data_IF_749127697486
#
_entry.id   IF_749127697486
#
_cell.length_a   1.000
_cell.length_b   1.000
_cell.length_c   1.000
_cell.angle_alpha   90.00
_cell.angle_beta   90.00
_cell.angle_gamma   90.00
#
_symmetry.space_group_name_H-M   'P 1'
#
loop_
_entity.id
_entity.type
_entity.pdbx_description
1 polymer ?
#
# COMPACT_ATOMS: atom_id res chain seq x y z
N UNK A 1 61.92 47.27 -37.57
CA UNK A 1 60.34 47.76 -37.63
C UNK A 1 59.67 46.99 -36.79
N UNK A 2 59.18 47.87 -35.73
CA UNK A 2 59.20 49.19 -34.58
C UNK A 2 58.12 49.25 -33.95
N UNK A 3 58.76 50.08 -33.05
CA UNK A 3 57.85 50.59 -32.27
C UNK A 3 56.14 50.64 -31.85
N UNK A 4 55.94 50.58 -30.66
CA UNK A 4 55.71 51.30 -29.26
C UNK A 4 54.62 50.50 -28.45
N UNK A 5 55.27 50.66 -26.88
CA UNK A 5 54.39 51.17 -26.09
C UNK A 5 53.24 51.44 -25.43
N UNK A 6 53.45 50.64 -24.01
CA UNK A 6 52.65 51.25 -22.70
C UNK A 6 51.50 52.51 -22.95
N UNK A 7 50.47 52.58 -22.75
CA UNK A 7 49.64 53.47 -21.94
C UNK A 7 48.32 52.99 -20.91
N UNK A 8 48.22 53.37 -20.09
CA UNK A 8 47.19 53.10 -19.03
C UNK A 8 46.05 53.91 -19.09
N UNK A 9 44.50 52.85 -18.49
CA UNK A 9 43.28 53.55 -18.17
C UNK A 9 43.28 54.98 -17.70
N UNK A 10 42.06 55.58 -17.74
CA UNK A 10 41.34 56.47 -16.62
C UNK A 10 40.18 55.41 -16.13
N UNK A 11 39.66 55.25 -14.59
CA UNK A 11 38.70 54.59 -14.14
C UNK A 11 37.40 55.57 -13.82
N UNK A 12 36.72 55.73 -14.81
CA UNK A 12 35.17 55.87 -14.24
C UNK A 12 34.19 55.29 -14.66
N UNK A 13 33.59 53.96 -14.35
CA UNK A 13 32.21 53.49 -14.49
C UNK A 13 31.80 52.40 -13.82
N UNK A 14 33.12 51.70 -12.69
CA UNK A 14 32.08 50.27 -12.56
C UNK A 14 31.69 50.15 -11.24
N UNK A 15 31.36 51.32 -10.36
CA UNK A 15 30.64 50.80 -9.24
C UNK A 15 29.30 51.43 -9.12
N UNK A 16 28.54 51.88 -10.07
CA UNK A 16 27.17 52.36 -9.76
C UNK A 16 26.65 50.85 -11.34
N UNK A 17 27.08 50.59 -11.73
CA UNK A 17 26.69 49.45 -12.36
C UNK A 17 26.67 48.18 -11.52
N UNK A 18 27.94 48.05 -10.79
CA UNK A 18 27.28 46.68 -9.63
C UNK A 18 26.83 47.03 -8.36
N UNK A 19 26.58 48.45 -7.82
CA UNK A 19 25.70 48.56 -6.35
C UNK A 19 24.15 48.33 -7.55
N UNK A 20 23.80 48.59 -8.43
CA UNK A 20 22.29 48.26 -9.11
C UNK A 20 21.99 47.17 -9.51
N UNK A 21 23.35 46.23 -9.93
CA UNK A 21 22.58 44.87 -10.07
C UNK A 21 22.90 43.92 -8.77
N UNK A 22 23.63 44.61 -7.84
CA UNK A 22 23.58 44.02 -6.47
C UNK A 22 21.85 44.17 -5.69
N UNK A 23 21.70 45.44 -5.92
CA UNK A 23 20.30 45.85 -5.53
C UNK A 23 18.86 45.20 -6.12
N UNK A 24 18.67 45.08 -7.22
CA UNK A 24 18.13 44.60 -8.34
C UNK A 24 17.78 42.54 -7.74
N UNK A 25 19.18 41.91 -7.57
CA UNK A 25 19.33 40.79 -6.69
C UNK A 25 18.95 40.96 -5.28
N UNK A 26 19.36 42.21 -4.57
CA UNK A 26 18.36 41.79 -3.35
C UNK A 26 17.26 42.05 -3.40
N UNK A 27 16.66 43.26 -4.20
CA UNK A 27 15.36 43.09 -4.18
C UNK A 27 14.77 42.02 -4.71
N UNK A 28 15.02 41.66 -5.73
CA UNK A 28 14.45 39.93 -6.27
C UNK A 28 13.98 39.02 -5.20
N UNK A 29 15.59 38.94 -4.78
CA UNK A 29 15.43 37.72 -3.67
C UNK A 29 14.43 38.24 -2.26
N UNK A 30 13.99 39.55 -1.69
CA UNK A 30 13.42 39.69 -0.91
C UNK A 30 11.78 39.64 -1.30
N UNK A 31 11.15 40.03 -2.99
CA UNK A 31 10.34 39.63 -2.65
C UNK A 31 10.03 37.99 -3.18
N UNK A 32 10.82 36.88 -3.88
CA UNK A 32 10.82 35.71 -4.21
C UNK A 32 10.68 35.30 -2.79
N UNK A 33 11.17 35.57 -1.78
CA UNK A 33 10.73 35.32 0.03
C UNK A 33 9.68 35.79 0.84
N UNK A 34 9.17 36.90 0.13
CA UNK A 34 8.10 37.23 0.56
C UNK A 34 6.97 36.63 0.00
N UNK A 35 6.97 36.47 -1.33
CA UNK A 35 5.88 35.89 -2.15
C UNK A 35 5.92 34.43 -1.31
N UNK A 36 6.69 33.90 -0.97
CA UNK A 36 6.89 32.31 -1.03
C UNK A 36 6.76 32.03 0.77
N UNK A 37 6.48 33.24 1.32
CA UNK A 37 6.38 33.25 3.09
C UNK A 37 4.80 33.72 2.96
N UNK A 38 4.34 34.20 1.98
CA UNK A 38 2.89 34.75 1.67
C UNK A 38 2.28 32.89 1.39
N UNK A 39 2.48 32.62 0.52
CA UNK A 39 2.09 31.45 -0.23
C UNK A 39 2.29 30.39 1.15
N UNK A 40 2.91 30.48 1.39
CA UNK A 40 3.35 29.01 2.84
C UNK A 40 2.35 29.93 4.02
N UNK A 41 2.06 30.58 4.04
CA UNK A 41 1.23 31.56 5.13
C UNK A 41 -0.30 31.25 5.04
N UNK A 42 -0.51 31.43 3.51
CA UNK A 42 -2.50 31.55 2.88
C UNK A 42 -2.55 29.78 3.37
N UNK A 43 -1.18 29.06 2.25
CA UNK A 43 -1.92 27.49 2.51
C UNK A 43 -1.52 26.85 3.96
N UNK A 44 -0.61 27.42 4.80
CA UNK A 44 -0.97 26.88 6.07
C UNK A 44 -2.42 27.46 6.66
N UNK A 45 -3.07 28.29 6.03
CA UNK A 45 -4.21 28.68 6.88
C UNK A 45 -5.44 28.37 6.19
N UNK A 46 -5.53 27.68 4.88
CA UNK A 46 -6.23 27.22 3.92
C UNK A 46 -6.44 25.61 4.36
N UNK A 47 -5.13 25.00 4.63
CA UNK A 47 -5.34 23.78 5.31
C UNK A 47 -5.39 23.40 6.39
N UNK A 48 -5.26 24.34 7.27
CA UNK A 48 -6.24 24.22 8.95
C UNK A 48 -7.45 24.33 9.14
N UNK A 49 -7.88 25.42 8.48
CA UNK A 49 -9.26 25.94 8.17
C UNK A 49 -9.87 24.71 7.36
N UNK A 50 -10.04 23.95 6.53
CA UNK A 50 -10.46 23.20 5.55
C UNK A 50 -9.90 21.48 6.19
N UNK A 51 -8.86 21.24 6.84
CA UNK A 51 -8.72 19.72 7.50
C UNK A 51 -9.28 19.94 9.03
N UNK A 52 -9.57 21.24 10.02
CA UNK A 52 -10.87 21.18 10.60
C UNK A 52 -12.07 21.23 10.58
N UNK A 53 -12.58 21.50 9.82
CA UNK A 53 -13.76 21.61 9.35
C UNK A 53 -13.69 20.10 8.46
N UNK A 54 -13.35 19.40 7.84
CA UNK A 54 -13.57 18.25 7.26
C UNK A 54 -13.30 17.29 8.21
N UNK A 55 -12.46 17.14 9.03
CA UNK A 55 -12.36 15.97 10.41
C UNK A 55 -13.80 16.27 11.45
N UNK A 56 -14.38 17.00 11.69
CA UNK A 56 -15.36 17.51 12.17
C UNK A 56 -16.67 16.94 11.72
N UNK A 57 -16.42 17.48 10.32
CA UNK A 57 -17.57 16.59 9.62
C UNK A 57 -17.65 15.35 9.31
N UNK A 58 -16.59 14.01 9.53
CA UNK A 58 -16.10 13.07 9.20
C UNK A 58 -16.20 12.45 10.65
N UNK A 59 -15.81 12.96 11.65
CA UNK A 59 -16.25 12.36 12.77
C UNK A 59 -17.76 12.23 13.41
N UNK A 60 -18.58 13.14 12.81
CA UNK A 60 -20.05 13.00 12.92
C UNK A 60 -20.51 12.27 11.77
N UNK A 61 -20.34 12.40 10.73
CA UNK A 61 -20.97 11.45 9.41
C UNK A 61 -20.50 9.58 10.00
N UNK A 62 -18.87 9.76 10.82
CA UNK A 62 -18.51 8.36 10.81
C UNK A 62 -19.55 7.64 11.69
N UNK A 63 -19.75 7.94 12.96
CA UNK A 63 -20.18 8.43 14.67
C UNK A 63 -22.04 7.93 13.95
N UNK A 64 -22.35 8.84 13.20
CA UNK A 64 -23.75 8.49 13.08
C UNK A 64 -23.64 7.21 12.11
N UNK A 65 -23.29 6.94 11.11
CA UNK A 65 -22.84 5.70 10.11
C UNK A 65 -22.68 4.36 10.37
N UNK A 66 -22.18 4.86 11.69
CA UNK A 66 -21.83 3.39 12.63
C UNK A 66 -22.97 3.19 13.68
N UNK A 67 -23.57 4.18 13.69
CA UNK A 67 -25.15 3.92 14.70
C UNK A 67 -26.12 3.17 13.87
N UNK A 68 -26.01 4.03 12.96
CA UNK A 68 -26.93 3.41 11.78
C UNK A 68 -26.61 1.87 11.08
N UNK A 69 -25.66 1.24 11.30
CA UNK A 69 -25.62 0.56 10.27
C UNK A 69 -25.73 -0.49 11.29
N UNK A 70 -25.26 -0.37 12.81
CA UNK A 70 -25.50 -1.08 13.67
C UNK A 70 -27.05 -1.19 13.95
N UNK A 71 -27.69 -0.33 13.44
CA UNK A 71 -29.81 -0.27 14.01
C UNK A 71 -30.15 -1.08 12.66
N UNK A 72 -29.46 -1.21 11.79
CA UNK A 72 -29.82 -1.81 10.35
C UNK A 72 -29.51 -2.98 10.80
N UNK A 73 -30.83 -3.47 10.72
CA UNK A 73 -30.50 -5.63 10.73
C UNK A 73 -30.65 -5.34 9.25
N UNK A 74 -29.28 -5.82 8.42
CA UNK A 74 -29.16 -5.72 7.37
C UNK A 74 -29.02 -7.26 6.73
N UNK A 75 -29.05 -7.77 7.54
CA UNK A 75 -29.00 -9.62 7.38
C UNK A 75 -28.57 -10.19 6.02
N UNK A 76 -27.18 -9.25 5.40
CA UNK A 76 -27.47 -10.02 3.91
C UNK A 76 -27.19 -11.36 4.04
N UNK A 77 -27.44 -11.67 2.54
CA UNK A 77 -27.66 -13.20 2.53
C UNK A 77 -26.14 -13.56 1.10
N UNK A 78 -26.05 -14.81 1.32
CA UNK A 78 -25.16 -15.20 0.49
C UNK A 78 -25.52 -15.06 -0.89
N UNK A 79 -25.18 -14.24 -1.83
CA UNK A 79 -25.63 -13.82 -3.20
C UNK A 79 -24.76 -14.51 -4.27
N UNK A 80 -25.02 -15.08 -5.64
CA UNK A 80 -24.78 -15.08 -6.91
C UNK A 80 -24.32 -14.10 -7.34
N UNK A 81 -23.49 -13.00 -7.14
CA UNK A 81 -22.66 -11.65 -7.69
C UNK A 81 -22.19 -12.08 -9.47
N UNK A 82 -22.06 -13.85 -10.10
CA UNK A 82 -21.55 -13.92 -11.10
C UNK A 82 -22.90 -14.83 -11.97
N UNK A 83 -23.11 -14.57 -12.64
CA UNK A 83 -24.56 -15.30 -13.14
C UNK A 83 -23.91 -16.09 -15.04
N UNK A 84 -23.05 -15.45 -15.18
CA UNK A 84 -22.32 -16.42 -16.43
C UNK A 84 -21.70 -18.28 -16.18
N UNK A 85 -21.33 -17.66 -14.84
CA UNK A 85 -20.33 -19.29 -14.50
C UNK A 85 -20.99 -19.79 -13.27
N UNK A 86 -20.75 -21.15 -12.44
CA UNK A 86 -20.52 -21.46 -11.32
C UNK A 86 -19.11 -21.26 -10.36
N UNK A 87 -19.52 -20.05 -9.57
CA UNK A 87 -18.11 -19.68 -9.24
C UNK A 87 -17.46 -20.69 -7.90
N UNK A 88 -19.15 -21.35 -7.06
CA UNK A 88 -18.76 -22.15 -6.47
C UNK A 88 -17.91 -23.64 -7.00
N UNK A 89 -18.58 -24.47 -8.14
CA UNK A 89 -17.67 -25.10 -9.26
C UNK A 89 -16.01 -25.17 -8.88
N UNK A 90 -15.85 -23.51 -9.15
CA UNK A 90 -14.22 -23.29 -10.07
C UNK A 90 -13.56 -23.30 -8.57
N UNK A 91 -14.05 -22.89 -7.51
CA UNK A 91 -13.66 -22.69 -6.14
C UNK A 91 -13.57 -24.35 -5.93
N UNK A 92 -14.37 -25.23 -5.89
CA UNK A 92 -14.00 -26.42 -5.72
C UNK A 92 -12.92 -27.43 -6.72
N UNK A 93 -12.50 -26.48 -7.15
CA UNK A 93 -11.50 -27.26 -8.50
C UNK A 93 -12.24 -28.31 -9.47
N UNK A 94 -13.52 -28.06 -9.32
CA UNK A 94 -14.14 -28.76 -11.12
C UNK A 94 -13.61 -28.36 -12.04
N UNK A 95 -13.21 -29.61 -12.55
CA UNK A 95 -12.85 -29.49 -14.10
C UNK A 95 -13.41 -29.03 -15.43
N UNK A 96 -14.71 -28.94 -15.13
CA UNK A 96 -15.62 -28.87 -15.89
C UNK A 96 -16.00 -27.32 -15.54
N UNK A 97 -16.46 -26.67 -14.82
CA UNK A 97 -16.83 -25.76 -14.47
C UNK A 97 -15.52 -24.78 -14.83
N UNK A 98 -14.34 -24.91 -14.26
CA UNK A 98 -12.90 -24.23 -14.55
C UNK A 98 -12.89 -24.54 -16.30
N UNK A 99 -13.14 -25.24 -16.94
CA UNK A 99 -13.29 -25.55 -18.36
C UNK A 99 -13.88 -24.82 -19.20
N UNK A 100 -15.77 -24.81 -18.60
CA UNK A 100 -16.50 -23.96 -19.04
C UNK A 100 -16.26 -22.62 -19.12
N UNK A 101 -16.01 -21.91 -17.62
CA UNK A 101 -16.00 -20.15 -17.27
C UNK A 101 -14.25 -19.84 -18.59
N UNK A 102 -13.86 -20.81 -18.45
CA UNK A 102 -12.36 -20.32 -19.60
C UNK A 102 -12.78 -20.26 -20.86
N UNK A 103 -13.94 -20.77 -21.78
CA UNK A 103 -14.16 -21.16 -22.81
C UNK A 103 -15.50 -19.72 -23.16
N UNK A 104 -16.22 -19.54 -22.09
CA UNK A 104 -17.23 -18.69 -22.37
C UNK A 104 -16.88 -17.01 -22.12
N UNK A 105 -15.73 -16.96 -21.20
CA UNK A 105 -14.74 -15.30 -21.13
C UNK A 105 -14.86 -14.61 -22.09
N UNK A 106 -14.67 -15.35 -23.06
CA UNK A 106 -14.17 -14.31 -24.57
C UNK A 106 -15.44 -14.19 -25.02
N UNK A 107 -16.69 -14.68 -24.90
CA UNK A 107 -17.74 -14.95 -25.23
C UNK A 107 -18.26 -13.47 -24.75
N UNK A 108 -18.22 -13.05 -23.42
CA UNK A 108 -18.99 -12.44 -22.69
C UNK A 108 -18.97 -10.66 -23.19
N UNK A 109 -17.93 -10.66 -23.58
CA UNK A 109 -17.20 -9.01 -24.13
C UNK A 109 -17.28 -8.14 -22.91
N UNK A 110 -16.53 -8.50 -21.81
CA UNK A 110 -16.58 -7.57 -20.60
C UNK A 110 -16.21 -6.15 -21.11
N UNK A 111 -17.35 -5.15 -20.21
CA UNK A 111 -16.85 -3.67 -20.26
C UNK A 111 -16.84 -3.40 -18.77
N UNK A 112 -15.16 -3.17 -18.66
CA UNK A 112 -15.40 -2.64 -17.44
C UNK A 112 -14.85 -0.84 -17.43
N UNK A 113 -15.40 0.06 -16.40
CA UNK A 113 -14.76 1.48 -16.52
C UNK A 113 -13.84 1.84 -16.52
N UNK A 114 -13.10 2.69 -17.67
CA UNK A 114 -12.39 3.89 -17.64
C UNK A 114 -12.55 4.42 -16.15
N UNK A 115 -11.19 4.36 -15.95
CA UNK A 115 -10.11 5.21 -15.00
C UNK A 115 -11.46 6.77 -14.48
N UNK A 116 -11.72 7.79 -15.65
CA UNK A 116 -12.31 8.44 -16.10
C UNK A 116 -13.75 8.60 -15.87
N UNK A 117 -14.26 7.46 -16.15
CA UNK A 117 -16.01 6.60 -16.26
C UNK A 117 -16.09 6.55 -14.37
N UNK A 118 -15.07 5.57 -13.73
CA UNK A 118 -15.08 5.71 -12.31
C UNK A 118 -15.46 6.54 -11.61
N UNK A 119 -14.23 7.88 -12.48
CA UNK A 119 -14.14 9.09 -11.24
C UNK A 119 -15.30 9.89 -11.25
N UNK A 120 -15.75 10.01 -12.76
CA UNK A 120 -17.61 10.39 -12.57
C UNK A 120 -18.39 9.95 -12.21
N UNK A 121 -18.34 8.30 -12.09
CA UNK A 121 -19.42 7.61 -11.11
C UNK A 121 -19.21 8.04 -9.62
N UNK A 122 -18.30 8.64 -9.55
CA UNK A 122 -17.73 8.39 -7.94
C UNK A 122 -18.13 9.86 -7.29
N UNK A 123 -18.41 10.18 -8.18
CA UNK A 123 -18.80 11.74 -8.29
C UNK A 123 -20.38 11.83 -7.06
N UNK A 124 -21.46 11.28 -7.54
CA UNK A 124 -22.54 11.02 -6.74
C UNK A 124 -21.82 10.17 -5.41
N UNK A 125 -21.87 10.40 -4.37
CA UNK A 125 -21.57 9.05 -3.51
C UNK A 125 -23.07 7.89 -3.48
N UNK A 126 -24.32 8.92 -3.28
CA UNK A 126 -25.48 7.74 -3.30
C UNK A 126 -25.77 7.15 -4.57
N UNK A 127 -24.96 7.18 -5.66
CA UNK A 127 -25.31 6.51 -7.05
C UNK A 127 -24.10 5.35 -7.28
N UNK A 128 -22.61 5.70 -7.01
CA UNK A 128 -21.57 4.94 -6.28
C UNK A 128 -21.92 4.22 -4.86
N UNK A 129 -21.97 4.41 -4.21
CA UNK A 129 -22.74 3.49 -3.22
C UNK A 129 -23.19 1.96 -3.11
N UNK A 130 -24.54 3.22 -4.01
CA UNK A 130 -25.33 2.18 -4.55
C UNK A 130 -25.29 0.81 -5.83
N UNK A 131 -24.49 1.29 -6.51
CA UNK A 131 -23.87 0.95 -7.58
C UNK A 131 -23.31 -0.22 -7.11
N UNK A 132 -22.22 -0.08 -6.32
CA UNK A 132 -21.47 -0.72 -5.78
C UNK A 132 -21.61 -1.86 -4.21
N UNK A 133 -22.93 -1.61 -4.09
CA UNK A 133 -23.08 -1.81 -2.82
C UNK A 133 -22.49 -1.80 -1.28
N UNK A 134 -22.32 -0.79 -1.20
CA UNK A 134 -21.31 -0.44 -0.12
C UNK A 134 -21.88 -0.51 1.79
N UNK A 135 -22.90 -0.99 1.65
CA UNK A 135 -23.60 -1.63 2.80
C UNK A 135 -23.87 -3.11 2.80
N UNK A 136 -23.24 -3.73 2.38
CA UNK A 136 -22.69 -5.69 2.13
C UNK A 136 -22.28 -6.10 2.95
N UNK A 137 -22.20 -5.54 3.96
CA UNK A 137 -20.78 -6.31 5.17
C UNK A 137 -22.10 -6.47 6.61
N UNK A 138 -21.77 -7.56 7.17
CA UNK A 138 -21.49 -7.87 8.49
C UNK A 138 -20.76 -7.38 9.63
N UNK A 139 -21.15 -6.54 10.84
CA UNK A 139 -19.73 -6.37 12.12
C UNK A 139 -20.49 -6.72 12.74
N UNK A 140 -19.29 -7.63 13.36
CA UNK A 140 -19.61 -8.31 14.62
C UNK A 140 -18.95 -7.17 16.00
N UNK A 141 -19.70 -7.42 16.91
CA UNK A 141 -18.65 -6.39 17.81
C UNK A 141 -17.02 -6.66 18.16
N UNK A 142 -16.68 -8.26 17.98
CA UNK A 142 -15.21 -7.93 17.74
C UNK A 142 -14.62 -7.54 16.72
N UNK A 143 -14.85 -6.81 16.22
CA UNK A 143 -14.34 -6.20 14.60
C UNK A 143 -14.68 -4.60 15.02
N UNK A 144 -15.93 -4.75 15.87
CA UNK A 144 -15.61 -3.41 16.10
C UNK A 144 -14.61 -2.74 17.06
N UNK A 145 -14.37 -4.26 18.48
CA UNK A 145 -13.16 -3.93 18.91
C UNK A 145 -11.73 -3.58 18.78
N UNK A 146 -11.52 -3.82 17.46
CA UNK A 146 -10.19 -4.30 16.87
C UNK A 146 -10.14 -3.69 15.42
N UNK A 147 -10.58 -2.37 14.89
CA UNK A 147 -10.49 -1.80 14.02
C UNK A 147 -8.96 -2.37 13.22
N UNK A 148 -8.89 -2.68 11.92
CA UNK A 148 -7.61 -2.72 11.13
C UNK A 148 -7.48 -1.07 10.12
N UNK A 149 -5.93 -0.85 10.03
CA UNK A 149 -5.88 0.17 8.79
C UNK A 149 -5.10 -0.36 7.75
N UNK A 150 -5.36 0.13 6.87
CA UNK A 150 -4.41 -0.52 5.05
C UNK A 150 -4.10 0.97 4.27
N UNK A 151 -2.90 0.31 4.00
CA UNK A 151 -2.08 1.14 3.04
C UNK A 151 -1.97 0.79 1.92
N UNK A 152 -2.70 1.16 0.97
CA UNK A 152 -2.61 0.62 -0.61
C UNK A 152 -2.40 1.94 -1.54
N UNK A 153 -1.24 1.11 -2.15
CA UNK A 153 0.00 1.59 -2.97
C UNK A 153 -0.59 1.05 -4.43
N UNK A 154 -1.19 2.89 -5.37
CA UNK A 154 -2.13 2.28 -6.42
C UNK A 154 -1.36 3.32 -7.37
N UNK A 155 -1.34 3.38 -8.61
CA UNK A 155 -0.76 3.62 -10.08
C UNK A 155 -1.74 3.59 -11.68
N UNK A 156 -2.74 2.67 -11.57
CA UNK A 156 -3.90 2.83 -12.43
C UNK A 156 -4.69 2.27 -11.77
N UNK A 157 -5.87 1.45 -12.62
CA UNK A 157 -6.95 0.37 -12.86
C UNK A 157 -7.82 1.03 -11.86
N UNK A 158 -8.81 2.24 -11.94
CA UNK A 158 -9.24 2.12 -10.94
C UNK A 158 -10.33 1.40 -10.37
N UNK A 159 -11.16 0.40 -11.37
CA UNK A 159 -11.71 -0.36 -11.55
C UNK A 159 -11.13 -1.95 -10.61
N UNK A 160 -9.63 -1.91 -10.61
CA UNK A 160 -9.37 -2.84 -9.62
C UNK A 160 -9.16 -2.72 -8.90
N UNK A 161 -8.51 -1.18 -8.22
CA UNK A 161 -8.69 -0.31 -6.73
C UNK A 161 -10.05 -0.71 -6.13
N UNK A 162 -11.58 -0.13 -6.93
CA UNK A 162 -12.49 -0.25 -5.99
C UNK A 162 -12.86 -1.83 -5.96
N UNK A 163 -12.26 -2.99 -6.03
CA UNK A 163 -13.16 -4.37 -5.94
C UNK A 163 -12.11 -4.89 -5.41
N UNK A 164 -10.99 -4.61 -4.69
CA UNK A 164 -10.18 -4.91 -3.93
C UNK A 164 -10.46 -3.51 -2.84
N UNK A 165 -11.22 -2.55 -2.55
CA UNK A 165 -11.53 -1.62 -1.66
C UNK A 165 -12.93 -2.30 -1.18
N UNK A 166 -13.66 -2.29 -1.93
CA UNK A 166 -15.25 -2.78 -1.53
C UNK A 166 -14.92 -4.14 -0.95
N UNK A 167 -13.61 -5.35 -1.31
CA UNK A 167 -13.77 -6.38 -0.21
C UNK A 167 -13.49 -6.30 0.89
N UNK A 168 -12.63 -5.29 1.33
CA UNK A 168 -11.90 -5.06 2.53
C UNK A 168 -12.27 -3.88 3.23
N UNK A 169 -13.56 -3.32 2.97
CA UNK A 169 -14.01 -2.16 3.46
C UNK A 169 -14.79 -2.35 4.66
N UNK A 170 -14.22 -1.65 5.54
CA UNK A 170 -15.58 -1.82 6.84
C UNK A 170 -15.61 -0.48 7.56
N UNK A 171 -16.73 -0.02 7.91
CA UNK A 171 -16.96 1.65 8.16
C UNK A 171 -15.88 1.55 9.78
N UNK A 172 -15.63 0.56 10.67
CA UNK A 172 -14.40 1.01 11.49
C UNK A 172 -13.01 0.89 11.60
N UNK A 173 -12.86 0.54 10.46
CA UNK A 173 -11.30 0.40 9.81
C UNK A 173 -10.79 1.65 9.03
N UNK A 174 -9.35 1.75 8.63
CA UNK A 174 -8.94 3.14 8.15
C UNK A 174 -8.13 2.41 6.85
N UNK A 175 -8.24 3.54 5.83
CA UNK A 175 -7.49 3.50 4.50
C UNK A 175 -6.72 4.40 3.95
N UNK A 176 -6.27 4.30 3.59
CA UNK A 176 -5.30 5.23 3.35
C UNK A 176 -4.55 4.64 2.03
N UNK A 177 -4.50 5.53 0.36
CA UNK A 177 -4.52 5.96 -0.44
C UNK A 177 -3.87 6.41 -0.98
N UNK A 178 -2.16 6.20 -1.45
CA UNK A 178 -1.05 6.50 -2.17
C UNK A 178 -1.30 6.21 -3.48
N UNK A 179 -1.58 7.07 -3.95
CA UNK A 179 -1.38 7.37 -5.70
C UNK A 179 -0.21 7.72 -6.58
N UNK A 180 0.44 6.65 -6.89
CA UNK A 180 1.53 7.05 -7.83
C UNK A 180 1.80 8.25 -8.40
N UNK A 181 2.38 9.78 -8.70
CA UNK A 181 2.16 10.74 -8.79
C UNK A 181 2.51 10.73 -10.38
N UNK A 182 3.18 9.86 -10.71
CA UNK A 182 3.55 9.87 -12.14
C UNK A 182 2.41 9.18 -12.76
N UNK A 183 1.20 8.63 -12.14
CA UNK A 183 0.16 8.00 -12.91
C UNK A 183 -0.46 9.19 -13.65
N UNK A 184 -1.36 8.43 -14.59
CA UNK A 184 -2.41 9.32 -15.48
C UNK A 184 -3.48 10.21 -14.94
N UNK A 185 -3.43 11.64 -14.64
CA UNK A 185 -4.60 12.07 -13.57
C UNK A 185 -5.95 11.47 -13.64
N UNK A 186 -6.30 11.16 -14.36
CA UNK A 186 -7.82 10.43 -14.15
C UNK A 186 -7.99 9.62 -13.21
N UNK A 187 -6.68 9.37 -12.44
CA UNK A 187 -6.49 7.69 -11.20
C UNK A 187 -6.47 8.45 -10.18
N UNK A 188 -5.82 9.87 -9.90
CA UNK A 188 -5.83 10.67 -8.71
C UNK A 188 -7.40 10.97 -8.78
N UNK A 189 -7.95 11.56 -10.26
CA UNK A 189 -9.25 12.14 -9.33
C UNK A 189 -10.32 10.71 -9.43
N UNK A 190 -10.07 9.68 -9.86
CA UNK A 190 -10.76 8.58 -9.54
C UNK A 190 -10.73 8.11 -8.18
N UNK A 191 -9.68 8.12 -7.30
CA UNK A 191 -9.54 8.07 -6.11
C UNK A 191 -10.07 9.20 -5.18
N UNK A 192 -9.45 10.09 -5.56
CA UNK A 192 -10.29 11.45 -4.51
C UNK A 192 -12.29 11.51 -4.57
N UNK A 193 -12.55 10.92 -5.91
CA UNK A 193 -13.76 10.87 -5.68
C UNK A 193 -14.34 9.77 -5.33
N UNK A 194 -13.63 8.36 -5.23
CA UNK A 194 -14.16 7.49 -4.17
C UNK A 194 -14.18 7.84 -2.53
N UNK A 195 -12.54 8.11 -2.37
CA UNK A 195 -12.07 8.58 -0.98
C UNK A 195 -13.66 9.16 0.02
N UNK A 196 -13.75 10.84 -1.25
CA UNK A 196 -14.71 11.50 -0.61
C UNK A 196 -16.46 11.13 -0.41
N UNK A 197 -16.37 9.67 -0.87
CA UNK A 197 -17.51 8.65 -0.79
C UNK A 197 -17.87 7.96 0.31
N UNK A 198 -16.41 7.77 1.21
CA UNK A 198 -15.79 6.70 2.45
C UNK A 198 -15.77 7.54 3.16
N UNK A 199 -15.81 7.70 4.45
CA UNK A 199 -15.95 8.61 5.18
C UNK A 199 -14.36 8.44 5.84
N UNK A 200 -13.64 7.05 5.88
CA UNK A 200 -12.58 6.52 6.65
C UNK A 200 -11.85 5.90 5.47
N UNK A 201 -12.13 6.87 4.21
CA UNK A 201 -10.75 6.35 3.37
C UNK A 201 -10.19 7.95 2.81
N UNK A 202 -9.05 7.88 2.50
CA UNK A 202 -8.29 9.24 2.41
C UNK A 202 -7.48 9.10 1.72
N UNK A 203 -6.67 9.97 0.60
CA UNK A 203 -5.71 10.18 -0.09
C UNK A 203 -4.47 10.12 0.62
N UNK A 204 -3.19 9.72 0.67
CA UNK A 204 -1.88 10.04 1.58
C UNK A 204 -1.59 11.64 1.22
N UNK A 205 -1.29 12.28 2.13
CA UNK A 205 -1.17 13.61 2.34
C UNK A 205 0.69 14.26 1.60
N UNK A 206 1.14 13.07 1.29
CA UNK A 206 2.52 12.75 0.16
C UNK A 206 2.35 11.92 -0.32
N UNK A 207 2.16 12.13 -1.76
CA UNK A 207 2.33 11.14 -2.65
C UNK A 207 4.13 11.53 -3.21
N UNK A 208 4.23 9.98 -3.42
CA UNK A 208 5.48 9.74 -4.22
C UNK A 208 5.73 9.80 -5.74
N UNK A 209 6.36 9.89 -6.88
CA UNK A 209 6.85 8.96 -7.90
C UNK A 209 7.07 7.81 -7.86
N UNK A 210 6.36 6.89 -7.77
CA UNK A 210 6.82 5.50 -7.65
C UNK A 210 7.91 4.69 -8.38
N UNK A 211 8.80 4.89 -8.27
CA UNK A 211 10.04 3.71 -8.88
C UNK A 211 10.06 2.20 -8.72
N UNK A 212 10.00 1.77 -9.88
CA UNK A 212 10.31 0.20 -10.03
C UNK A 212 11.63 -0.71 -8.89
N UNK A 213 12.11 -0.71 -7.71
CA UNK A 213 12.98 -1.14 -7.10
C UNK A 213 13.22 0.04 -6.48
N UNK A 214 12.68 1.35 -6.57
CA UNK A 214 13.35 2.22 -5.59
C UNK A 214 13.05 2.92 -4.69
N UNK A 215 13.79 3.43 -4.06
CA UNK A 215 12.93 4.06 -2.45
C UNK A 215 11.61 4.85 -2.82
N UNK A 216 11.73 5.25 -3.66
CA UNK A 216 9.84 5.73 -3.70
C UNK A 216 8.70 5.03 -3.14
N UNK A 217 9.14 3.93 -3.79
CA UNK A 217 7.83 2.50 -3.60
C UNK A 217 8.41 2.00 -1.57
N UNK A 218 9.04 2.29 -0.83
CA UNK A 218 9.06 2.27 0.26
C UNK A 218 8.02 3.49 1.18
N UNK A 219 8.87 4.59 0.32
CA UNK A 219 8.72 5.82 0.97
C UNK A 219 6.87 5.92 0.88
N UNK A 220 6.28 5.54 -0.18
CA UNK A 220 5.05 5.68 -0.27
C UNK A 220 4.07 5.25 0.49
N UNK A 221 4.77 3.57 1.43
CA UNK A 221 4.17 3.18 2.36
C UNK A 221 4.09 3.79 3.70
N UNK A 222 5.44 4.56 3.78
CA UNK A 222 5.88 5.41 5.31
C UNK A 222 5.19 6.53 5.24
N UNK A 223 4.67 6.94 4.16
CA UNK A 223 3.49 8.13 4.44
C UNK A 223 2.09 8.00 4.42
N UNK A 224 1.50 6.83 4.05
CA UNK A 224 0.45 6.33 4.69
C UNK A 224 0.64 5.61 6.09
N UNK A 225 1.50 4.93 6.16
CA UNK A 225 1.95 5.05 7.85
C UNK A 225 2.09 6.06 8.80
N UNK A 226 2.32 6.69 8.33
CA UNK A 226 2.65 8.45 8.98
C UNK A 226 1.22 9.00 9.21
N UNK A 227 0.43 9.27 7.77
CA UNK A 227 -0.82 9.60 8.09
C UNK A 227 -1.62 8.83 9.00
N UNK A 228 -1.97 7.09 9.09
CA UNK A 228 -2.45 6.85 9.55
C UNK A 228 -2.27 7.02 11.14
N UNK A 229 -1.32 7.55 11.49
CA UNK A 229 -0.77 7.45 13.03
C UNK A 229 -1.39 8.57 13.55
N UNK A 230 -1.44 9.17 12.58
CA UNK A 230 -1.92 10.65 12.79
C UNK A 230 -3.90 10.50 12.87
N UNK A 231 -4.30 9.45 12.17
CA UNK A 231 -5.79 9.20 11.66
C UNK A 231 -6.80 9.25 13.25
N UNK A 232 -6.75 10.11 14.23
CA UNK A 232 -7.46 10.08 15.02
C UNK A 232 -8.80 9.63 15.70
N UNK A 233 -9.79 9.60 14.27
CA UNK A 233 -10.76 8.66 13.94
C UNK A 233 -11.12 7.27 14.74
N UNK A 234 -10.22 6.37 14.14
CA UNK A 234 -9.69 5.10 14.15
C UNK A 234 -8.99 4.69 15.11
N UNK A 235 -8.95 3.87 16.44
CA UNK A 235 -8.13 3.13 17.19
C UNK A 235 -7.69 2.29 16.41
N UNK A 236 -7.20 2.34 15.11
CA UNK A 236 -6.86 0.89 14.49
C UNK A 236 -5.61 0.19 15.28
N UNK A 237 -5.61 -1.40 15.32
CA UNK A 237 -4.88 -2.36 16.00
C UNK A 237 -3.21 -2.51 14.83
N UNK A 238 -3.63 -2.99 13.88
CA UNK A 238 -2.52 -3.31 12.82
C UNK A 238 -2.70 -2.29 11.26
N UNK A 239 -1.81 -2.57 11.03
CA UNK A 239 -1.96 -1.80 9.28
C UNK A 239 -1.63 -2.93 8.61
N UNK A 240 -2.02 -2.91 7.59
CA UNK A 240 -1.49 -4.12 6.42
C UNK A 240 -1.55 -3.29 5.31
N UNK A 241 -0.26 -3.56 4.60
CA UNK A 241 0.10 -2.70 3.25
C UNK A 241 -0.44 -3.97 2.34
N UNK A 242 -0.88 -3.12 1.39
CA UNK A 242 -1.06 -4.06 0.05
C UNK A 242 -0.63 -3.10 -1.14
N UNK A 243 -0.72 -3.83 -2.27
CA UNK A 243 -0.69 -2.99 -4.05
C UNK A 243 -2.25 -3.54 -4.47
N UNK A 244 -2.55 -2.39 -5.37
CA UNK A 244 -3.84 -2.73 -5.69
C UNK A 244 -3.93 -4.24 -6.60
N UNK A 245 -3.17 -4.78 -7.10
CA UNK A 245 -3.14 -6.43 -7.21
C UNK A 245 -3.30 -7.34 -6.31
N UNK A 246 -3.48 -7.39 -4.89
CA UNK A 246 -3.46 -8.49 -3.80
C UNK A 246 -5.17 -8.07 -3.97
N UNK A 247 -5.47 -9.47 -3.68
CA UNK A 247 -6.98 -9.80 -2.83
C UNK A 247 -6.99 -10.54 -1.82
N UNK A 248 -7.81 -10.44 -0.69
CA UNK A 248 -7.99 -11.18 0.28
C UNK A 248 -8.12 -12.55 0.17
N UNK A 249 -7.64 -13.25 1.12
CA UNK A 249 -8.38 -14.71 1.07
C UNK A 249 -8.75 -15.38 2.63
N UNK A 250 -9.28 -13.72 3.42
CA UNK A 250 -10.09 -13.81 4.98
C UNK A 250 -10.82 -13.15 4.51
N UNK A 251 -11.62 -13.16 5.23
CA UNK A 251 -12.55 -12.30 5.53
C UNK A 251 -12.31 -11.19 6.57
N UNK A 252 -12.82 -10.11 6.96
CA UNK A 252 -12.52 -8.82 8.24
C UNK A 252 -12.76 -9.64 9.00
N UNK A 253 -13.47 -10.01 9.45
CA UNK A 253 -13.72 -10.92 10.67
C UNK A 253 -12.90 -12.29 10.68
N UNK A 254 -12.27 -12.81 10.19
CA UNK A 254 -11.31 -13.86 10.16
C UNK A 254 -9.79 -13.12 10.21
N UNK A 255 -9.61 -12.17 9.28
CA UNK A 255 -8.23 -11.17 9.78
C UNK A 255 -8.63 -10.78 10.88
N UNK A 256 -9.38 -9.96 11.69
CA UNK A 256 -9.71 -9.41 13.17
C UNK A 256 -9.22 -10.69 14.56
N UNK A 257 -9.96 -11.97 13.86
CA UNK A 257 -9.23 -13.12 14.97
C UNK A 257 -8.00 -13.64 14.75
N UNK A 258 -7.50 -13.80 13.38
CA UNK A 258 -6.22 -13.89 13.61
C UNK A 258 -4.92 -13.17 13.69
N UNK A 259 -5.32 -11.30 13.63
CA UNK A 259 -4.59 -10.83 14.54
C UNK A 259 -4.50 -10.18 15.85
N UNK A 260 -5.61 -11.05 16.56
CA UNK A 260 -5.73 -10.48 18.07
C UNK A 260 -4.99 -12.07 18.24
N UNK A 261 -4.95 -13.23 17.98
CA UNK A 261 -3.98 -14.15 18.28
C UNK A 261 -2.58 -13.45 17.73
N UNK A 262 -1.83 -13.00 17.01
CA UNK A 262 -0.70 -12.56 17.05
C UNK A 262 -0.15 -11.81 17.77
N UNK A 263 -1.38 -11.24 18.52
CA UNK A 263 -1.24 -10.35 20.02
C UNK A 263 -0.13 -9.23 19.79
N UNK A 264 0.46 -8.34 18.92
CA UNK A 264 0.76 -7.31 18.48
C UNK A 264 2.45 -7.86 18.04
N UNK A 265 2.53 -9.28 17.75
CA UNK A 265 3.34 -10.09 16.67
C UNK A 265 3.13 -9.39 15.45
N UNK A 266 3.96 -8.92 14.41
CA UNK A 266 4.01 -8.52 13.22
C UNK A 266 4.13 -9.62 12.18
N UNK A 267 3.65 -9.65 11.44
CA UNK A 267 3.99 -10.47 9.95
C UNK A 267 4.68 -9.85 9.14
N UNK A 268 6.41 -10.10 9.54
CA UNK A 268 7.17 -10.02 7.88
C UNK A 268 8.23 -10.75 7.90
N UNK A 269 8.24 -10.79 6.42
CA UNK A 269 9.41 -11.72 6.06
C UNK A 269 10.38 -11.49 6.46
N UNK A 270 11.59 -12.31 6.97
CA UNK A 270 12.32 -11.83 7.43
C UNK A 270 13.50 -13.25 7.23
N UNK A 271 14.68 -12.84 6.50
CA UNK A 271 15.65 -13.84 6.69
C UNK A 271 17.08 -13.25 6.23
N UNK A 272 18.50 -13.76 6.65
CA UNK A 272 19.61 -13.66 6.61
C UNK A 272 19.91 -14.10 4.70
N UNK A 273 20.34 -13.58 3.77
CA UNK A 273 20.83 -13.49 2.20
C UNK A 273 22.12 -13.06 2.47
N UNK A 274 23.01 -13.48 2.09
CA UNK A 274 24.24 -13.14 2.21
C UNK A 274 24.41 -12.72 0.15
N UNK A 275 23.48 -13.44 -0.85
CA UNK A 275 23.53 -12.98 -2.31
C UNK A 275 22.95 -11.91 -2.51
N UNK A 276 21.44 -11.78 -1.55
CA UNK A 276 21.02 -10.55 -2.00
C UNK A 276 21.57 -8.81 -1.11
N UNK A 277 22.34 -9.07 0.23
CA UNK A 277 23.42 -8.28 0.39
C UNK A 277 24.43 -7.46 -0.72
N UNK A 278 24.24 -7.65 -1.84
CA UNK A 278 24.76 -7.15 -2.80
C UNK A 278 24.09 -6.02 -3.33
N UNK A 279 22.72 -5.92 -3.25
CA UNK A 279 21.75 -4.77 -3.43
C UNK A 279 21.90 -3.83 -2.24
N UNK A 280 22.66 -3.62 -1.19
CA UNK A 280 23.06 -2.88 -0.08
C UNK A 280 24.63 -2.44 -0.41
N UNK A 281 25.62 -3.39 -0.90
CA UNK A 281 26.64 -2.78 -1.03
C UNK A 281 27.28 -2.17 -1.61
N UNK A 282 26.59 -1.54 -2.30
CA UNK A 282 26.85 -0.01 -3.40
C UNK A 282 26.06 0.56 -3.71
N UNK A 283 26.01 2.02 -3.85
CA UNK A 283 24.85 3.33 -4.05
C UNK A 283 23.99 3.10 -5.49
N UNK A 284 23.26 3.34 -5.21
CA UNK A 284 22.20 3.35 -6.32
C UNK A 284 21.77 4.68 -7.03
N UNK A 285 21.17 5.19 -8.12
CA UNK A 285 20.30 6.54 -7.95
C UNK A 285 19.09 6.03 -8.86
N UNK A 286 18.51 6.80 -8.78
CA UNK A 286 17.20 7.07 -9.98
C UNK A 286 18.11 7.58 -11.23
N UNK A 287 17.99 6.88 -12.18
CA UNK A 287 18.54 7.58 -13.94
C UNK A 287 17.15 8.58 -14.30
N UNK A 288 16.97 9.45 -14.16
CA UNK A 288 16.36 10.74 -14.45
C UNK A 288 15.69 10.54 -16.04
N UNK A 289 16.80 9.54 -16.59
CA UNK A 289 15.77 9.63 -18.51
C UNK A 289 15.00 8.62 -18.62
N UNK A 290 15.59 7.42 -17.95
CA UNK A 290 14.93 5.90 -18.20
C UNK A 290 14.25 5.44 -16.88
N UNK A 291 14.18 6.75 -15.96
CA UNK A 291 13.29 6.42 -14.19
C UNK A 291 13.65 4.37 -14.01
N UNK A 292 14.71 4.12 -14.11
CA UNK A 292 15.25 2.70 -13.38
C UNK A 292 16.43 3.15 -12.39
N UNK A 293 16.39 2.07 -11.69
CA UNK A 293 17.48 2.10 -10.12
C UNK A 293 18.75 1.73 -11.37
N UNK A 294 20.03 2.48 -10.95
CA UNK A 294 20.99 1.81 -11.64
C UNK A 294 22.32 2.07 -10.15
N UNK A 295 23.37 1.22 -10.42
CA UNK A 295 24.31 1.19 -9.51
C UNK A 295 25.08 1.67 -10.10
N UNK A 296 26.13 2.80 -9.06
CA UNK A 296 27.18 3.46 -9.36
C UNK A 296 28.15 2.76 -9.25
N UNK A 297 28.71 1.38 -9.11
CA UNK A 297 29.89 1.10 -9.12
C UNK A 297 30.90 1.58 -7.24
N UNK A 298 29.84 2.48 -6.32
CA UNK A 298 30.75 2.98 -5.64
C UNK A 298 30.08 1.83 -4.10
N UNK A 299 31.13 1.60 -3.83
CA UNK A 299 31.11 0.96 -2.31
C UNK A 299 29.94 1.59 -1.32
N UNK A 300 28.68 1.42 -0.64
CA UNK A 300 28.46 2.19 -0.09
C UNK A 300 28.39 1.27 1.61
N UNK A 301 28.57 3.13 2.56
CA UNK A 301 28.95 2.64 4.21
C UNK A 301 28.10 1.75 4.58
N UNK A 302 28.73 0.88 5.83
CA UNK A 302 28.15 -0.30 6.52
C UNK A 302 26.73 0.87 7.10
N UNK A 303 25.63 0.00 7.73
CA UNK A 303 24.79 0.14 7.92
C UNK A 303 24.87 0.62 9.55
N UNK A 304 24.09 1.33 10.06
CA UNK A 304 24.25 2.36 11.34
C UNK A 304 23.78 0.82 12.41
N UNK A 305 24.36 1.64 12.89
CA UNK A 305 23.98 0.75 14.75
C UNK A 305 24.64 -0.97 14.80
N UNK A 306 25.26 -0.98 13.60
CA UNK A 306 25.82 -2.49 13.21
C UNK A 306 25.35 -3.63 13.03
N UNK A 307 23.90 -2.86 12.63
CA UNK A 307 22.73 -4.07 12.45
C UNK A 307 23.17 -4.94 11.25
N UNK A 308 22.72 -6.27 11.37
CA UNK A 308 22.64 -7.01 10.63
C UNK A 308 21.24 -6.71 9.50
N UNK A 309 21.87 -6.81 8.23
CA UNK A 309 20.77 -6.23 6.65
C UNK A 309 19.86 -8.19 6.57
N UNK A 310 18.52 -7.41 6.70
CA UNK A 310 17.79 -8.36 6.21
C UNK A 310 17.07 -8.24 5.69
N UNK A 311 16.67 -9.65 4.45
CA UNK A 311 16.01 -9.61 3.27
C UNK A 311 14.24 -10.09 3.90
N UNK A 312 13.39 -9.41 2.89
CA UNK A 312 12.18 -9.86 3.48
C UNK A 312 11.12 -9.71 1.96
N UNK A 313 10.25 -9.32 2.37
CA UNK A 313 8.79 -8.72 1.12
C UNK A 313 8.46 -7.43 1.50
N UNK A 314 8.23 -6.67 0.53
CA UNK A 314 7.86 -5.74 0.99
C UNK A 314 6.35 -5.31 1.74
N UNK A 315 5.33 -6.79 1.55
CA UNK A 315 3.78 -6.53 2.29
C UNK A 315 4.10 -7.09 3.69
N UNK A 316 3.66 -6.50 4.34
CA UNK A 316 3.18 -7.31 5.88
C UNK A 316 1.63 -7.12 6.68
N UNK A 317 1.82 -7.16 7.80
CA UNK A 317 0.65 -6.69 9.13
C UNK A 317 1.90 -6.52 9.89
N UNK A 318 1.79 -5.35 10.57
CA UNK A 318 2.57 -4.46 11.34
C UNK A 318 1.24 -4.27 12.49
N UNK A 319 1.96 -3.84 13.49
CA UNK A 319 1.42 -3.48 15.08
C UNK A 319 1.35 -2.26 15.02
N UNK A 320 0.16 -1.62 15.65
CA UNK A 320 0.40 -0.36 15.76
C UNK A 320 2.06 0.48 16.40
N UNK A 321 1.91 -0.46 17.64
CA UNK A 321 3.60 0.25 18.43
C UNK A 321 4.78 0.02 17.18
N UNK A 322 4.83 -1.37 16.38
CA UNK A 322 5.55 -1.31 15.21
C UNK A 322 5.66 0.00 13.87
N UNK A 323 4.84 0.17 13.84
CA UNK A 323 4.06 1.63 12.73
C UNK A 323 5.20 3.00 13.67
N UNK A 324 4.76 2.73 14.65
CA UNK A 324 4.84 4.21 15.68
C UNK A 324 6.74 4.27 15.60
N UNK A 325 7.44 3.15 16.07
CA UNK A 325 8.49 3.03 15.99
C UNK A 325 9.26 3.05 14.67
N UNK A 326 8.88 2.56 13.66
CA UNK A 326 9.44 2.48 12.36
C UNK A 326 9.39 4.30 11.82
N UNK A 327 8.09 5.10 12.03
CA UNK A 327 8.12 6.09 11.53
C UNK A 327 8.86 7.19 12.59
N UNK A 328 8.91 7.20 14.06
CA UNK A 328 9.18 8.35 15.01
C UNK A 328 10.40 7.59 15.60
N UNK A 329 10.97 6.56 15.60
CA UNK A 329 11.66 6.35 16.83
C UNK A 329 13.38 6.58 16.11
N UNK A 330 14.68 7.17 16.52
CA UNK A 330 15.73 7.80 15.93
C UNK A 330 16.26 6.82 15.17
N UNK A 331 16.72 5.35 15.30
CA UNK A 331 17.81 4.68 15.18
C UNK A 331 16.62 4.28 13.85
N UNK A 332 15.70 3.58 13.75
CA UNK A 332 14.45 3.31 12.92
C UNK A 332 14.40 4.41 11.65
N UNK A 333 14.89 5.46 11.29
CA UNK A 333 14.67 6.54 10.80
C UNK A 333 15.81 6.99 10.45
N UNK A 334 16.95 6.42 11.16
CA UNK A 334 18.45 6.81 10.45
C UNK A 334 18.86 5.37 9.47
N UNK A 335 18.19 3.82 9.69
CA UNK A 335 18.27 2.65 9.13
C UNK A 335 17.45 3.11 7.83
N UNK A 336 16.23 3.88 8.08
CA UNK A 336 15.43 4.14 6.98
C UNK A 336 16.31 4.82 5.52
N UNK A 337 16.79 6.15 6.28
CA UNK A 337 17.54 7.02 5.53
C UNK A 337 19.04 6.62 4.44
N UNK A 338 19.36 5.26 5.72
CA UNK A 338 20.33 4.42 5.07
C UNK A 338 20.30 3.75 3.60
N UNK A 339 18.51 3.50 3.38
CA UNK A 339 18.16 2.36 2.65
C UNK A 339 17.49 3.18 1.22
N UNK A 340 18.13 4.69 1.34
CA UNK A 340 17.43 5.51 0.10
C UNK A 340 18.21 5.40 -0.68
N UNK A 341 19.09 4.94 -0.77
CA UNK A 341 20.17 4.60 -2.31
C UNK A 341 20.46 3.28 -1.95
N UNK A 342 19.92 2.60 -1.60
CA UNK A 342 19.86 1.26 -2.17
C UNK A 342 18.97 0.72 -3.05
N UNK A 343 19.05 -0.84 -3.50
CA UNK A 343 18.36 -1.33 -4.41
C UNK A 343 17.18 -2.03 -4.09
N UNK A 344 15.85 -2.52 -4.32
CA UNK A 344 14.70 -2.73 -3.92
C UNK A 344 14.86 -2.38 -1.96
N UNK A 345 14.73 -1.19 -1.47
CA UNK A 345 14.84 -1.14 -0.06
C UNK A 345 13.45 -1.50 1.06
N UNK A 346 12.41 -1.59 -0.13
CA UNK A 346 11.00 -2.48 0.69
C UNK A 346 10.98 -3.93 0.62
N UNK A 347 12.27 -4.36 0.05
CA UNK A 347 12.65 -6.32 0.65
C UNK A 347 13.56 -5.84 1.80
N UNK A 348 14.36 -4.40 1.84
CA UNK A 348 15.25 -4.75 2.94
C UNK A 348 14.87 -3.79 4.63
N UNK A 349 13.96 -2.72 4.51
CA UNK A 349 14.12 -1.99 5.71
C UNK A 349 13.48 -2.31 6.79
N UNK A 350 11.95 -3.62 6.39
CA UNK A 350 10.67 -4.08 7.35
C UNK A 350 12.19 -4.99 8.12
N UNK A 351 12.24 -6.14 7.49
CA UNK A 351 13.21 -7.24 7.71
C UNK A 351 14.36 -7.23 8.50
N UNK A 352 15.40 -5.72 8.24
CA UNK A 352 16.55 -5.29 8.48
C UNK A 352 15.48 -5.15 10.30
N UNK A 353 15.26 -4.02 10.19
CA UNK A 353 14.43 -3.23 11.76
C UNK A 353 13.65 -4.87 12.89
N UNK A 354 13.37 -6.08 11.91
CA UNK A 354 12.80 -7.23 12.64
C UNK A 354 13.90 -7.76 13.42
N UNK A 355 15.13 -8.55 12.35
CA UNK A 355 16.20 -9.07 12.40
C UNK A 355 17.28 -8.53 13.71
N UNK A 356 17.28 -7.41 14.27
CA UNK A 356 18.17 -7.07 14.94
C UNK A 356 17.53 -6.66 16.07
N UNK A 357 17.65 -7.74 17.59
CA UNK A 357 16.98 -7.46 18.20
C UNK A 357 17.35 -6.61 19.56
N UNK A 358 18.46 -6.11 19.30
CA UNK A 358 18.90 -4.78 20.23
C UNK A 358 18.31 -3.33 19.71
N UNK A 359 17.85 -3.28 18.99
CA UNK A 359 17.18 -2.13 18.34
C UNK A 359 15.96 -1.98 19.55
N UNK A 360 15.36 -3.03 20.29
CA UNK A 360 14.29 -2.79 20.45
C UNK A 360 13.00 -2.89 19.77
N UNK A 361 12.78 -2.99 18.25
CA UNK A 361 11.82 -3.21 17.53
C UNK A 361 10.34 -3.67 18.33
N UNK A 362 9.67 -3.49 18.82
CA UNK A 362 8.25 -3.99 18.98
C UNK A 362 7.57 -4.78 18.08
N UNK A 363 7.00 -6.25 18.62
CA UNK A 363 5.98 -7.24 17.75
C UNK A 363 6.96 -8.00 17.32
N UNK A 364 8.15 -7.92 17.18
CA UNK A 364 8.77 -9.14 16.62
C UNK A 364 9.12 -10.83 17.48
N UNK A 365 8.43 -11.89 16.97
CA UNK A 365 8.68 -12.96 17.62
C UNK A 365 9.42 -13.50 17.25
N UNK A 366 10.93 -14.16 17.89
CA UNK A 366 12.07 -14.27 17.96
C UNK A 366 11.81 -15.97 18.36
N UNK A 367 13.04 -16.75 17.68
CA UNK A 367 13.06 -18.44 17.87
C UNK A 367 14.10 -17.91 19.08
N UNK A 368 14.30 -19.73 19.33
CA UNK A 368 15.27 -19.54 20.71
C UNK A 368 16.74 -19.47 20.08
N UNK A 369 17.08 -19.15 18.88
CA UNK A 369 17.99 -19.18 17.72
C UNK A 369 18.48 -17.79 18.03
N UNK A 370 17.32 -16.49 18.39
CA UNK A 370 17.23 -15.24 18.45
C UNK A 370 16.93 -14.74 16.69
N UNK A 371 16.84 -15.24 16.17
CA UNK A 371 15.99 -14.91 14.78
C UNK A 371 14.54 -14.93 14.85
N UNK A 372 14.22 -13.42 13.52
CA UNK A 372 12.17 -13.61 13.57
C UNK A 372 11.67 -14.91 13.33
N UNK A 373 11.07 -15.23 13.87
CA UNK A 373 10.00 -17.00 13.31
C UNK A 373 9.46 -16.51 11.84
N UNK A 374 9.70 -17.14 11.07
CA UNK A 374 9.68 -16.85 9.30
C UNK A 374 8.32 -17.55 9.34
N UNK A 375 7.70 -18.36 10.18
CA UNK A 375 6.24 -19.18 10.33
C UNK A 375 5.06 -17.84 10.54
N UNK A 376 5.62 -16.80 11.29
CA UNK A 376 4.82 -15.96 11.25
C UNK A 376 4.29 -14.84 10.22
N UNK A 377 5.33 -14.72 8.98
CA UNK A 377 4.97 -14.20 8.20
C UNK A 377 3.89 -15.00 7.38
N UNK A 378 2.38 -14.15 7.69
CA UNK A 378 1.39 -14.38 6.91
C UNK A 378 0.63 -13.71 6.13
N UNK A 379 1.19 -12.54 5.78
CA UNK A 379 0.39 -11.43 5.53
C UNK A 379 -0.44 -11.95 3.79
N UNK A 380 0.92 -12.22 2.95
CA UNK A 380 0.49 -12.32 1.29
C UNK A 380 0.86 -14.06 0.86
N UNK A 381 0.21 -14.44 -0.04
CA UNK A 381 0.88 -15.73 -0.61
C UNK A 381 1.14 -15.07 -2.24
N UNK A 382 2.38 -15.46 -2.68
CA UNK A 382 3.30 -15.20 -3.74
C UNK A 382 3.23 -16.69 -3.84
N UNK A 383 3.26 -16.69 -5.50
CA UNK A 383 3.39 -17.78 -6.39
C UNK A 383 4.50 -17.79 -7.21
N UNK A 384 5.74 -17.95 -6.66
CA UNK A 384 7.53 -17.79 -8.04
C UNK A 384 7.62 -18.47 -8.68
N UNK A 385 8.04 -18.54 -10.48
CA UNK A 385 8.01 -19.64 -10.66
C UNK A 385 9.29 -20.72 -10.62
N UNK A 386 10.63 -19.58 -10.16
CA UNK A 386 11.73 -19.83 -9.45
C UNK A 386 11.98 -21.28 -8.03
N UNK A 387 10.83 -21.66 -8.01
CA UNK A 387 10.34 -22.44 -6.89
C UNK A 387 10.64 -23.53 -7.17
N UNK A 388 10.89 -24.57 -6.52
CA UNK A 388 11.41 -25.98 -6.83
C UNK A 388 10.39 -27.05 -5.52
N UNK A 389 9.87 -27.69 -6.14
CA UNK A 389 9.69 -27.96 -7.80
C UNK A 389 8.81 -26.72 -9.01
N UNK A 390 9.13 -26.46 -9.32
CA UNK A 390 7.87 -24.50 -10.07
C UNK A 390 6.63 -25.19 -9.89
N UNK A 391 5.81 -24.71 -9.33
CA UNK A 391 4.36 -24.49 -8.93
C UNK A 391 3.84 -24.37 -9.85
N UNK A 392 2.42 -24.89 -10.47
CA UNK A 392 1.93 -24.71 -11.49
C UNK A 392 1.13 -23.41 -11.19
N UNK A 393 0.71 -22.77 -12.23
CA UNK A 393 0.06 -21.31 -12.12
C UNK A 393 -0.73 -21.54 -13.44
N UNK A 394 -2.11 -21.29 -13.23
CA UNK A 394 -3.00 -21.88 -14.15
C UNK A 394 -3.57 -20.67 -15.10
N UNK A 395 -3.15 -19.59 -14.15
CA UNK A 395 -3.14 -18.51 -15.01
C UNK A 395 -1.50 -18.09 -16.18
N UNK A 396 -1.02 -16.89 -15.64
CA UNK A 396 -0.12 -16.93 -16.67
C UNK A 396 1.22 -15.91 -15.44
N UNK A 397 2.68 -16.52 -15.65
CA UNK A 397 4.06 -15.58 -15.04
C UNK A 397 3.91 -14.50 -15.78
N UNK A 398 4.10 -13.62 -14.93
CA UNK A 398 4.90 -12.03 -15.02
C UNK A 398 5.82 -11.37 -14.31
N UNK A 399 6.91 -11.44 -14.97
CA UNK A 399 8.44 -11.27 -14.16
C UNK A 399 8.18 -12.18 -13.01
N UNK A 400 8.31 -13.58 -12.96
CA UNK A 400 8.47 -14.49 -12.41
C UNK A 400 7.45 -14.91 -11.27
N UNK A 401 6.03 -13.97 -11.17
CA UNK A 401 5.18 -13.90 -10.13
C UNK A 401 4.09 -14.39 -11.17
N UNK A 402 3.28 -15.32 -10.49
CA UNK A 402 1.42 -16.18 -11.05
C UNK A 402 0.63 -14.73 -11.32
N UNK A 403 0.06 -14.60 -11.92
CA UNK A 403 -0.91 -13.67 -12.17
C UNK A 403 -1.76 -15.09 -12.46
N UNK A 404 -2.99 -14.95 -10.88
CA UNK A 404 -3.51 -16.05 -10.83
C UNK A 404 -4.88 -16.27 -11.97
N UNK A 405 -5.05 -17.22 -12.26
CA UNK A 405 -5.91 -17.63 -12.97
C UNK A 405 -7.47 -18.35 -12.46
N UNK A 406 -8.23 -19.00 -13.09
CA UNK A 406 -9.51 -19.70 -13.04
C UNK A 406 -8.88 -21.41 -11.78
N UNK A 407 -8.29 -21.59 -12.41
CA UNK A 407 -7.77 -23.08 -11.71
C UNK A 407 -6.88 -22.95 -10.46
N UNK A 408 -6.15 -21.72 -10.60
CA UNK A 408 -5.36 -21.62 -9.20
C UNK A 408 -6.58 -21.73 -7.64
N UNK A 409 -7.69 -21.23 -7.69
CA UNK A 409 -8.35 -20.31 -6.75
C UNK A 409 -8.87 -21.40 -6.31
N UNK A 410 -9.04 -22.85 -6.28
CA UNK A 410 -9.35 -23.92 -4.91
C UNK A 410 -8.20 -23.91 -4.27
N UNK A 411 -6.59 -23.66 -4.99
CA UNK A 411 -5.13 -23.84 -3.84
C UNK A 411 -5.60 -22.42 -3.01
N UNK A 412 -6.14 -21.53 -3.93
CA UNK A 412 -5.64 -20.17 -3.07
C UNK A 412 -6.66 -19.38 -1.77
N UNK A 413 -8.18 -20.47 -1.88
CA UNK A 413 -9.03 -20.64 -0.52
C UNK A 413 -8.29 -21.43 0.45
N UNK A 414 -7.64 -22.06 -0.17
CA UNK A 414 -7.18 -23.04 1.29
C UNK A 414 -6.03 -22.53 1.77
N UNK A 415 -5.28 -21.55 1.73
CA UNK A 415 -4.01 -21.00 1.92
C UNK A 415 -4.30 -20.29 3.46
N UNK A 416 -3.51 -20.47 4.27
CA UNK A 416 -3.02 -19.82 5.24
C UNK A 416 -2.97 -18.40 5.45
N UNK A 417 -2.69 -17.62 4.26
CA UNK A 417 -2.43 -16.11 3.99
C UNK A 417 -3.44 -15.38 4.24
N UNK A 418 -3.36 -14.01 4.68
CA UNK A 418 -3.98 -12.79 4.80
C UNK A 418 -4.48 -12.76 3.64
N UNK A 419 -4.09 -12.50 2.62
CA UNK A 419 -3.76 -11.95 0.96
C UNK A 419 -3.21 -12.94 -0.19
N UNK A 420 -3.55 -12.90 -1.20
CA UNK A 420 -2.93 -13.37 -2.56
C UNK A 420 -2.06 -12.56 -3.70
N UNK A 421 -1.17 -12.74 -4.06
CA UNK A 421 -0.74 -11.61 -4.89
C UNK A 421 -0.06 -12.55 -6.19
N UNK A 422 -0.34 -12.39 -7.56
CA UNK A 422 -1.57 -11.19 -8.00
C UNK A 422 -2.60 -11.75 -8.60
N UNK A 423 -3.46 -10.80 -8.87
CA UNK A 423 -4.79 -10.64 -10.07
C UNK A 423 -4.69 -9.52 -10.76
N UNK A 424 -5.28 -9.20 -11.79
CA UNK A 424 -5.30 -8.57 -12.32
C UNK A 424 -6.93 -8.59 -13.37
N UNK A 425 -7.93 -7.59 -12.80
CA UNK A 425 -9.18 -7.48 -13.19
C UNK A 425 -9.94 -7.75 -14.87
N UNK A 426 -8.74 -7.70 -15.46
CA UNK A 426 -9.22 -7.62 -17.05
C UNK A 426 -8.10 -9.01 -17.25
N UNK A 427 -7.71 -9.62 -16.90
CA UNK A 427 -7.23 -11.48 -17.48
C UNK A 427 -7.15 -12.15 -16.75
N UNK A 428 -8.26 -12.88 -17.80
CA UNK A 428 -9.34 -13.86 -17.04
C UNK A 428 -10.55 -13.60 -15.90
N UNK A 429 -11.06 -12.29 -15.86
CA UNK A 429 -12.32 -11.88 -15.30
C UNK A 429 -12.94 -12.28 -14.09
N UNK A 430 -13.41 -13.62 -14.65
CA UNK A 430 -14.04 -14.92 -14.04
C UNK A 430 -13.41 -14.94 -12.48
N UNK A 431 -11.90 -15.06 -12.62
CA UNK A 431 -10.78 -15.65 -11.24
C UNK A 431 -11.30 -14.34 -10.29
N UNK A 432 -11.55 -13.12 -10.47
CA UNK A 432 -11.18 -12.05 -9.66
C UNK A 432 -13.36 -11.99 -9.42
N UNK A 433 -13.71 -12.15 -10.00
CA UNK A 433 -15.33 -11.79 -9.72
C UNK A 433 -15.68 -13.16 -8.77
N UNK A 434 -15.07 -14.54 -9.02
CA UNK A 434 -15.83 -15.93 -8.71
C UNK A 434 -14.97 -15.18 -6.97
N UNK A 435 -13.41 -14.98 -6.65
CA UNK A 435 -12.71 -14.46 -5.57
C UNK A 435 -14.00 -13.90 -4.70
N UNK A 436 -14.10 -13.01 -5.50
CA UNK A 436 -15.04 -11.65 -4.74
C UNK A 436 -16.51 -12.14 -4.35
N UNK A 437 -17.20 -12.54 -5.20
CA UNK A 437 -18.26 -13.98 -5.07
C UNK A 437 -17.92 -14.58 -3.14
N UNK A 438 -16.63 -15.38 -3.23
CA UNK A 438 -16.33 -16.30 -2.62
C UNK A 438 -16.22 -15.61 -1.00
N UNK A 439 -15.24 -14.82 -1.20
CA UNK A 439 -15.06 -13.85 0.16
C UNK A 439 -16.13 -13.45 0.44
N UNK A 440 -17.08 -12.31 -0.08
CA UNK A 440 -18.38 -11.71 0.20
C UNK A 440 -19.29 -13.16 0.59
N UNK A 441 -19.65 -14.22 0.08
CA UNK A 441 -20.71 -15.17 0.31
C UNK A 441 -20.02 -15.72 1.85
N UNK A 442 -18.28 -16.16 2.26
CA UNK A 442 -17.61 -16.13 2.92
C UNK A 442 -18.21 -15.34 4.71
N UNK A 443 -18.32 -14.02 4.20
CA UNK A 443 -18.39 -13.12 5.33
C UNK A 443 -19.60 -13.22 5.86
N UNK A 444 -20.94 -13.47 4.93
CA UNK A 444 -21.99 -13.38 5.47
C UNK A 444 -22.66 -14.86 5.92
N UNK A 445 -21.92 -15.66 5.34
CA UNK A 445 -22.35 -17.46 5.87
C UNK A 445 -21.41 -17.46 7.43
N UNK A 446 -21.75 -18.81 8.13
CA UNK A 446 -21.36 -18.96 9.51
C UNK A 446 -20.05 -20.20 8.53
N UNK A 447 -18.92 -19.92 8.26
CA UNK A 447 -17.91 -20.86 7.51
C UNK A 447 -16.85 -20.74 9.10
N UNK A 448 -16.55 -22.09 9.28
CA UNK A 448 -15.10 -22.21 9.93
C UNK A 448 -14.35 -21.68 9.47
N UNK A 449 -13.11 -21.21 10.57
CA UNK A 449 -11.80 -21.08 10.18
C UNK A 449 -11.41 -21.57 11.43
N UNK A 450 -10.61 -22.54 10.93
CA UNK A 450 -9.08 -23.29 11.19
C UNK A 450 -8.15 -22.10 11.85
N UNK A 451 -8.61 -21.70 13.53
CA UNK A 451 -7.55 -20.96 13.96
C UNK A 451 -6.50 -21.28 14.98
N UNK A 452 -6.76 -22.69 14.84
CA UNK A 452 -5.28 -23.82 15.27
C UNK A 452 -4.09 -23.45 14.64
N UNK A 453 -4.02 -23.75 13.34
CA UNK A 453 -2.84 -22.99 12.62
C UNK A 453 -2.00 -22.01 13.00
N UNK A 454 -2.98 -20.93 13.43
CA UNK A 454 -2.55 -19.43 13.89
C UNK A 454 -2.07 -19.31 15.20
N UNK A 455 -2.84 -20.33 16.45
CA UNK A 455 -2.59 -20.84 17.48
C UNK A 455 -0.69 -21.10 17.61
N UNK A 456 -0.66 -22.21 16.64
CA UNK A 456 0.24 -23.19 16.95
C UNK A 456 1.52 -21.96 16.16
N UNK A 457 1.36 -21.11 15.34
CA UNK A 457 2.33 -19.98 14.95
C UNK A 457 2.65 -19.00 16.34
N UNK A 458 1.89 -18.94 17.80
CA UNK A 458 2.37 -18.25 18.78
C UNK A 458 2.52 -19.03 19.90
N UNK A 459 2.35 -20.52 19.65
CA UNK A 459 3.11 -21.46 20.96
C UNK A 459 4.71 -22.02 19.99
N UNK A 460 5.67 -22.26 21.62
CA UNK A 460 7.06 -22.17 21.36
C UNK A 460 7.22 -23.93 20.83
#
# INVERSE_FOLDING_TARGET
MGMYACFERPPTMNRKRKLMKSLLKLVFLIVVVVFFNHMKAENESIERHDASVSILKTKKVLKNNIRVLIGRNLNPRPKLLVNEVNCQGIIEGDEWHISYASKIQNRVGFKFLTDREMGKLAKNCDVFLKTFEYNRFTVSQEELDFPIAYSLIVYKDAVQIEMLLRAIYRPHNAYCIHVDKSSHPNILDAMKAIANCLPNVFIASKLEDVIYEGYSRLQADINCMTDLLHYADVKWKYVINLPAQEYPLKTNAEIVKILKILNGTCSIESIYDEVLHKRTNEIYFVNPWSLKVQGTGLHKRPPPYSVVVGKGSAYGAFSRKFVDFAVNDMKAREILKWTEDTFSPDETYWATLAMNKHLGTPGIKYTASGMPDRRVWISTSITWDFSKPKPKCHGRYVRNVCVFGLGDLHRLVSEKKLFANKFHYAYQPFTLMCMEEWIFNRSVTYSYTDLDYYRDLMND
#
